data_IF_734448081034
#
_entry.id   IF_734448081034
#
_cell.length_a   1.000
_cell.length_b   1.000
_cell.length_c   1.000
_cell.angle_alpha   90.00
_cell.angle_beta   90.00
_cell.angle_gamma   90.00
#
_symmetry.space_group_name_H-M   'P 1'
#
loop_
_entity.id
_entity.type
_entity.pdbx_description
1 polymer ?
#
# COMPACT_ATOMS: atom_id res chain seq x y z
N UNK A 1 -25.85 1.87 -18.07
CA UNK A 1 -25.84 2.88 -18.05
C UNK A 1 -24.59 3.19 -17.07
N UNK A 2 -23.42 3.07 -16.57
CA UNK A 2 -22.59 3.02 -15.54
C UNK A 2 -22.32 3.83 -14.83
N UNK A 3 -23.01 3.25 -13.32
CA UNK A 3 -22.63 4.15 -12.45
C UNK A 3 -21.52 4.37 -11.03
N UNK A 4 -20.73 4.44 -11.73
CA UNK A 4 -18.92 4.66 -11.42
C UNK A 4 -19.20 5.26 -10.28
N UNK A 5 -20.30 6.19 -9.79
CA UNK A 5 -20.14 7.41 -9.42
C UNK A 5 -20.92 6.52 -7.82
N UNK A 6 -21.78 5.53 -7.45
CA UNK A 6 -21.77 4.76 -6.30
C UNK A 6 -20.51 4.07 -5.51
N UNK A 7 -19.67 3.41 -6.82
CA UNK A 7 -18.50 2.88 -5.94
C UNK A 7 -17.44 3.96 -5.88
N UNK A 8 -17.04 5.21 -6.49
CA UNK A 8 -16.83 6.46 -6.15
C UNK A 8 -17.17 6.91 -4.57
N UNK A 9 -18.49 6.95 -4.46
CA UNK A 9 -18.75 7.72 -3.11
C UNK A 9 -18.99 6.41 -1.90
N UNK A 10 -18.51 5.22 -2.17
CA UNK A 10 -17.99 4.68 -1.25
C UNK A 10 -16.77 3.86 -0.72
N UNK A 11 -15.91 4.36 -2.12
CA UNK A 11 -14.50 4.47 -1.54
C UNK A 11 -14.42 5.58 -0.82
N UNK A 12 -15.38 6.99 -1.19
CA UNK A 12 -14.88 7.93 -0.48
C UNK A 12 -15.14 8.40 1.05
N UNK A 13 -16.45 7.29 1.41
CA UNK A 13 -17.05 7.44 2.52
C UNK A 13 -16.34 6.28 3.51
N UNK A 14 -15.74 5.36 2.66
CA UNK A 14 -14.49 4.37 3.80
C UNK A 14 -13.52 5.61 4.01
N UNK A 15 -12.97 6.02 3.26
CA UNK A 15 -11.82 6.63 3.38
C UNK A 15 -11.62 8.24 4.53
N UNK A 16 -13.03 9.23 4.17
CA UNK A 16 -13.54 9.74 5.61
C UNK A 16 -13.47 8.97 6.46
N UNK A 17 -13.95 8.16 6.78
CA UNK A 17 -14.68 6.98 8.27
C UNK A 17 -13.19 6.68 8.98
N UNK A 18 -12.03 6.50 7.61
CA UNK A 18 -10.83 5.81 8.39
C UNK A 18 -10.49 7.16 8.99
N UNK A 19 -10.46 8.29 8.19
CA UNK A 19 -10.16 9.57 8.73
C UNK A 19 -10.30 10.09 10.01
N UNK A 20 -11.85 10.23 10.02
CA UNK A 20 -12.68 10.64 11.45
C UNK A 20 -12.11 9.49 12.41
N UNK A 21 -11.87 8.25 12.37
CA UNK A 21 -10.97 7.23 13.41
C UNK A 21 -9.82 7.81 14.08
N UNK A 22 -9.02 7.97 12.86
CA UNK A 22 -7.70 8.42 13.00
C UNK A 22 -7.73 9.77 13.39
N UNK A 23 -8.32 10.58 13.52
CA UNK A 23 -9.13 12.18 13.97
C UNK A 23 -9.45 11.85 15.48
N UNK A 24 -10.41 11.27 15.57
CA UNK A 24 -10.67 10.87 17.00
C UNK A 24 -9.73 10.13 18.13
N UNK A 25 -8.74 9.49 17.68
CA UNK A 25 -7.25 8.16 18.17
C UNK A 25 -6.61 9.64 18.51
N UNK A 26 -6.39 10.73 17.79
CA UNK A 26 -5.81 11.59 17.80
C UNK A 26 -6.11 12.88 18.79
N UNK A 27 -6.97 13.13 18.81
CA UNK A 27 -8.12 14.00 19.87
C UNK A 27 -7.87 13.78 21.05
N UNK A 28 -7.95 12.27 20.99
CA UNK A 28 -8.66 12.16 22.44
C UNK A 28 -6.96 11.62 23.36
N UNK A 29 -5.77 11.55 22.61
CA UNK A 29 -5.15 11.24 23.05
C UNK A 29 -4.41 10.09 23.02
N UNK A 30 -4.80 9.13 22.76
CA UNK A 30 -4.92 7.84 22.39
C UNK A 30 -3.76 7.54 21.51
N UNK A 31 -3.33 8.09 20.19
CA UNK A 31 -2.43 7.89 19.59
C UNK A 31 -1.57 9.25 19.24
N UNK A 32 -0.50 9.36 19.39
CA UNK A 32 0.29 11.20 18.95
C UNK A 32 0.14 11.23 18.00
N UNK A 33 -0.28 12.26 17.04
CA UNK A 33 -0.29 12.49 15.33
C UNK A 33 1.11 11.80 14.99
N UNK A 34 2.25 12.05 15.98
CA UNK A 34 3.81 12.11 15.31
C UNK A 34 3.60 10.80 14.67
N UNK A 35 2.72 9.66 15.90
CA UNK A 35 2.83 8.18 16.10
C UNK A 35 2.39 7.52 14.86
N UNK A 36 1.04 8.29 14.82
CA UNK A 36 0.29 7.86 13.37
C UNK A 36 0.92 8.50 12.12
N UNK A 37 1.46 8.83 12.22
CA UNK A 37 2.19 9.80 10.99
C UNK A 37 4.01 8.79 10.87
N UNK A 38 3.86 8.11 11.74
CA UNK A 38 5.50 7.41 11.78
C UNK A 38 4.37 5.43 11.83
N UNK A 39 3.07 5.10 11.82
CA UNK A 39 3.10 3.95 11.25
C UNK A 39 2.65 4.24 9.86
N UNK A 40 2.65 4.95 9.30
CA UNK A 40 2.27 5.57 7.44
C UNK A 40 3.80 5.67 6.82
N UNK A 41 4.40 6.42 7.44
CA UNK A 41 5.96 6.76 7.23
C UNK A 41 7.06 6.33 7.88
N UNK A 42 7.26 4.86 7.21
CA UNK A 42 8.64 4.63 7.40
C UNK A 42 9.87 5.35 7.79
N UNK A 43 10.78 5.66 8.33
CA UNK A 43 11.95 6.39 8.45
C UNK A 43 13.12 6.31 7.14
N UNK A 44 13.39 6.79 6.65
CA UNK A 44 14.09 6.91 5.43
C UNK A 44 15.74 5.81 5.94
N UNK A 45 16.09 5.94 7.05
CA UNK A 45 16.64 4.79 7.60
C UNK A 45 16.66 3.31 7.51
N UNK A 46 15.49 3.13 7.83
CA UNK A 46 14.75 2.23 8.21
C UNK A 46 14.10 1.40 6.85
N UNK A 47 13.69 2.63 6.01
CA UNK A 47 13.35 2.03 4.58
C UNK A 47 14.41 1.80 3.87
N UNK A 48 15.96 2.22 3.97
CA UNK A 48 16.92 1.75 3.65
C UNK A 48 17.12 0.49 3.85
N UNK A 49 17.55 0.69 4.70
CA UNK A 49 17.38 -1.25 5.56
C UNK A 49 16.58 -2.19 5.21
N UNK A 50 15.58 -1.80 4.63
CA UNK A 50 14.44 -2.68 4.68
C UNK A 50 14.32 -3.04 3.14
N UNK A 51 14.52 -2.15 2.27
CA UNK A 51 14.41 -2.28 1.01
C UNK A 51 15.46 -3.15 0.45
N UNK A 52 16.69 -2.56 1.13
CA UNK A 52 18.25 -3.55 0.69
C UNK A 52 17.90 -5.20 1.30
N UNK A 53 17.19 -5.25 1.91
CA UNK A 53 16.88 -6.27 3.04
C UNK A 53 15.41 -7.38 1.58
N UNK A 54 14.66 -6.80 0.81
CA UNK A 54 13.92 -6.77 0.02
C UNK A 54 14.63 -6.91 -1.45
N UNK A 55 15.47 -6.24 -1.66
CA UNK A 55 16.32 -5.92 -2.90
C UNK A 55 17.12 -7.39 -2.93
N UNK A 56 17.94 -7.49 -1.71
CA UNK A 56 18.79 -9.25 -1.77
C UNK A 56 17.66 -10.26 -2.25
N UNK A 57 16.83 -10.33 -1.28
CA UNK A 57 15.36 -11.53 -1.45
C UNK A 57 14.88 -11.17 -3.10
N UNK A 58 15.15 -10.46 -3.48
CA UNK A 58 14.80 -10.09 -5.64
C UNK A 58 13.34 -9.78 -5.26
N UNK A 59 12.91 -10.02 -6.50
CA UNK A 59 11.89 -9.04 -7.00
C UNK A 59 10.74 -10.67 -6.76
N UNK A 60 11.13 -11.61 -7.17
CA UNK A 60 10.12 -12.73 -6.94
C UNK A 60 9.18 -12.92 -5.15
N UNK A 61 10.25 -12.97 -4.34
CA UNK A 61 10.08 -12.96 -2.64
C UNK A 61 8.94 -11.21 -2.73
N UNK A 62 9.38 -10.71 -3.19
CA UNK A 62 8.89 -8.97 -3.20
C UNK A 62 7.21 -9.60 -3.50
N UNK A 63 7.35 -9.87 -5.08
CA UNK A 63 5.77 -9.98 -5.58
C UNK A 63 5.02 -11.15 -4.58
N UNK A 64 5.38 -12.14 -4.02
CA UNK A 64 4.67 -13.17 -3.26
C UNK A 64 4.15 -12.35 -2.47
N UNK A 65 4.91 -11.44 -1.36
CA UNK A 65 4.21 -10.41 -0.27
C UNK A 65 2.74 -10.03 -0.65
N UNK A 66 3.79 -9.29 -1.88
CA UNK A 66 2.29 -7.99 -2.48
C UNK A 66 1.31 -8.86 -3.19
N UNK A 67 1.77 -10.34 -3.68
CA UNK A 67 0.37 -10.99 -4.32
C UNK A 67 -0.32 -11.12 -3.18
N UNK A 68 0.18 -11.98 -2.28
CA UNK A 68 -0.91 -12.29 -0.93
C UNK A 68 -1.71 -11.67 -0.01
N UNK A 69 -0.97 -10.11 -0.34
CA UNK A 69 -2.13 -8.75 0.50
C UNK A 69 -3.71 -8.89 -0.77
N UNK A 70 -2.53 -8.94 -1.56
CA UNK A 70 -4.01 -8.09 -2.72
C UNK A 70 -4.83 -9.63 -3.17
N UNK A 71 -4.44 -10.36 -2.93
CA UNK A 71 -5.47 -11.48 -3.17
C UNK A 71 -6.34 -12.04 -1.85
N UNK A 72 -5.70 -11.57 -0.22
CA UNK A 72 -6.28 -11.56 1.06
C UNK A 72 -7.15 -10.24 1.20
N UNK A 73 -7.39 -9.18 0.55
CA UNK A 73 -7.79 -8.47 0.68
C UNK A 73 -9.23 -8.29 -0.47
N UNK A 74 -8.95 -8.95 -1.52
CA UNK A 74 -9.87 -9.12 -2.79
C UNK A 74 -10.84 -10.20 -2.60
N UNK A 75 -10.40 -11.39 -1.67
CA UNK A 75 -11.19 -11.92 -1.23
C UNK A 75 -12.07 -12.09 -0.32
N UNK A 76 -11.29 -11.37 0.61
CA UNK A 76 -12.52 -10.55 1.84
C UNK A 76 -13.79 -9.47 1.26
N UNK A 77 -12.92 -8.90 0.39
CA UNK A 77 -14.17 -7.97 -0.19
C UNK A 77 -15.12 -8.81 -1.20
N UNK A 78 -14.79 -10.04 -2.18
CA UNK A 78 -15.75 -10.53 -2.59
C UNK A 78 -17.00 -11.20 -1.60
N UNK A 79 -15.93 -12.01 -0.47
CA UNK A 79 -16.81 -12.34 1.02
C UNK A 79 -18.35 -11.14 0.91
N UNK A 80 -17.78 -10.04 1.04
CA UNK A 80 -18.61 -8.97 1.52
C UNK A 80 -20.04 -8.92 0.25
N UNK A 81 -19.16 -8.95 -1.19
CA UNK A 81 -20.25 -8.78 -1.54
C UNK A 81 -21.21 -9.73 -2.08
N UNK A 82 -20.58 -11.04 -2.00
CA UNK A 82 -21.49 -12.11 -2.07
C UNK A 82 -22.57 -12.32 -0.69
N UNK A 83 -22.04 -12.22 0.40
CA UNK A 83 -22.88 -11.64 1.48
C UNK A 83 -24.68 -11.23 1.03
N UNK A 84 -24.05 -9.81 0.96
CA UNK A 84 -25.04 -8.75 0.55
C UNK A 84 -25.57 -8.62 -1.04
N UNK A 85 -25.53 -10.40 -1.76
CA UNK A 85 -26.29 -10.41 -3.31
C UNK A 85 -25.54 -9.16 -3.71
N UNK A 86 -24.45 -8.64 -3.89
CA UNK A 86 -24.19 -7.29 -4.74
C UNK A 86 -23.23 -7.88 -6.22
N UNK A 87 -23.51 -7.01 -7.04
CA UNK A 87 -22.50 -8.00 -8.20
C UNK A 87 -21.15 -7.14 -8.04
N UNK A 88 -20.40 -8.31 -8.39
CA UNK A 88 -18.64 -7.50 -7.90
C UNK A 88 -18.38 -7.81 -9.61
N UNK A 89 -17.98 -6.25 -9.73
CA UNK A 89 -17.34 -5.73 -10.96
C UNK A 89 -18.85 -6.17 -11.81
N UNK A 90 -19.32 -6.60 -11.96
CA UNK A 90 -20.51 -6.33 -12.65
C UNK A 90 -20.60 -7.89 -13.31
N UNK A 91 -19.97 -8.86 -12.63
CA UNK A 91 -20.10 -10.11 -12.81
C UNK A 91 -21.35 -10.83 -11.80
N UNK A 92 -22.38 -11.69 -11.95
CA UNK A 92 -22.88 -13.03 -11.18
C UNK A 92 -22.88 -12.69 -9.75
N UNK A 93 -23.93 -12.58 -8.60
CA UNK A 93 -22.53 -13.02 -7.41
C UNK A 93 -22.50 -14.48 -6.97
N UNK A 94 -22.65 -15.20 -7.94
CA UNK A 94 -22.46 -16.92 -8.21
C UNK A 94 -20.85 -16.40 -8.44
N UNK A 95 -20.32 -16.19 -9.06
CA UNK A 95 -18.90 -15.44 -9.78
C UNK A 95 -17.98 -15.16 -8.92
N UNK A 96 -18.57 -14.15 -7.78
CA UNK A 96 -17.88 -13.27 -7.16
C UNK A 96 -16.58 -13.35 -6.56
N UNK A 97 -16.80 -14.34 -5.97
CA UNK A 97 -15.03 -14.83 -5.42
C UNK A 97 -14.20 -15.37 -6.24
N UNK A 98 -14.11 -15.73 -7.51
CA UNK A 98 -13.70 -16.37 -8.47
C UNK A 98 -13.11 -14.78 -8.83
N UNK A 99 -13.94 -14.18 -9.51
CA UNK A 99 -13.67 -12.41 -10.20
C UNK A 99 -12.76 -12.27 -8.82
N UNK A 100 -12.73 -11.78 -8.09
CA UNK A 100 -12.09 -11.54 -6.78
C UNK A 100 -10.89 -11.79 -6.49
N UNK A 101 -10.71 -13.48 -6.80
CA UNK A 101 -9.06 -13.90 -6.68
C UNK A 101 -8.67 -13.82 -8.06
N UNK A 102 -9.60 -13.88 -9.45
CA UNK A 102 -8.60 -13.03 -10.41
C UNK A 102 -8.20 -11.98 -10.60
N UNK A 103 -9.00 -11.19 -10.12
CA UNK A 103 -8.34 -9.65 -9.98
C UNK A 103 -7.46 -9.02 -9.40
N UNK A 104 -7.61 -9.78 -8.00
CA UNK A 104 -6.11 -10.05 -7.13
C UNK A 104 -4.85 -10.38 -7.43
N UNK A 105 -5.68 -11.55 -8.41
CA UNK A 105 -3.84 -11.42 -8.76
C UNK A 105 -3.25 -10.36 -9.97
N UNK A 106 -3.82 -10.48 -10.89
CA UNK A 106 -3.32 -9.32 -11.50
C UNK A 106 -3.33 -8.25 -11.15
N UNK A 107 -3.78 -7.68 -10.34
CA UNK A 107 -3.58 -6.03 -9.43
C UNK A 107 -2.10 -6.61 -8.47
N UNK A 108 -1.98 -7.83 -7.99
CA UNK A 108 -1.31 -8.06 -7.19
C UNK A 108 0.24 -8.11 -8.17
N UNK A 109 0.29 -8.68 -9.31
CA UNK A 109 0.74 -8.48 -10.37
C UNK A 109 1.54 -7.16 -10.83
N UNK A 110 0.56 -6.33 -11.49
CA UNK A 110 0.64 -5.14 -11.99
C UNK A 110 1.37 -4.11 -10.82
N UNK A 111 1.03 -4.18 -9.43
CA UNK A 111 1.51 -3.57 -8.37
C UNK A 111 3.14 -3.92 -8.15
N UNK A 112 3.12 -4.89 -8.02
CA UNK A 112 4.66 -5.59 -8.06
C UNK A 112 5.32 -4.86 -9.08
N UNK A 113 5.07 -4.61 -10.00
CA UNK A 113 6.29 -3.99 -11.31
C UNK A 113 6.68 -3.05 -10.61
N UNK A 114 5.26 -2.09 -10.48
CA UNK A 114 5.20 -0.83 -10.14
C UNK A 114 6.12 -0.29 -9.18
N UNK A 115 5.40 -1.19 -7.91
CA UNK A 115 5.96 -0.55 -6.58
C UNK A 115 7.84 -1.09 -6.75
N UNK A 116 8.10 -2.23 -6.95
CA UNK A 116 9.24 -2.51 -7.05
C UNK A 116 10.32 -1.27 -7.85
N UNK A 117 9.88 -0.85 -8.61
CA UNK A 117 10.42 0.32 -9.96
C UNK A 117 10.14 1.49 -9.28
N UNK A 118 9.87 1.74 -8.30
CA UNK A 118 8.95 3.30 -7.33
C UNK A 118 10.04 3.33 -6.56
N UNK A 119 10.04 1.95 -5.51
CA UNK A 119 10.38 1.67 -4.32
C UNK A 119 12.36 1.86 -4.89
N UNK A 120 12.30 1.15 -5.57
CA UNK A 120 13.88 1.37 -6.15
C UNK A 120 14.29 2.59 -6.45
N UNK A 121 13.77 3.65 -7.24
CA UNK A 121 13.98 4.99 -7.81
C UNK A 121 13.95 5.61 -6.08
N UNK A 122 13.59 5.23 -5.36
CA UNK A 122 13.24 6.28 -4.02
C UNK A 122 14.72 6.08 -3.36
N UNK A 123 14.99 4.49 -3.74
CA UNK A 123 16.24 4.17 -2.61
C UNK A 123 17.53 4.42 -3.23
N UNK A 124 17.03 4.60 -4.73
CA UNK A 124 18.71 5.55 -5.10
C UNK A 124 19.06 6.94 -5.25
N UNK A 125 17.53 7.75 -4.88
CA UNK A 125 17.77 8.83 -4.26
C UNK A 125 18.16 9.06 -3.11
N UNK A 126 17.65 8.57 -2.27
CA UNK A 126 17.80 8.55 -0.41
C UNK A 126 19.42 7.98 -0.53
N UNK A 127 20.18 7.28 -1.45
CA UNK A 127 21.56 6.76 -0.92
C UNK A 127 22.36 7.63 -1.81
N UNK A 128 21.80 8.25 -2.91
CA UNK A 128 23.05 9.71 -3.38
C UNK A 128 22.77 10.48 -2.26
N UNK A 129 21.84 10.85 -1.31
CA UNK A 129 22.00 11.99 -0.85
C UNK A 129 22.72 12.00 0.21
N UNK A 130 22.64 10.84 0.59
CA UNK A 130 23.36 10.54 2.04
C UNK A 130 24.92 10.46 1.77
N UNK A 131 25.27 10.59 0.60
CA UNK A 131 26.91 9.73 0.06
C UNK A 131 27.08 11.52 -0.16
N UNK A 132 26.50 12.57 -0.82
CA UNK A 132 26.30 13.92 -0.98
C UNK A 132 26.95 14.70 0.08
N UNK A 133 25.98 14.10 1.48
CA UNK A 133 25.68 14.78 2.81
C UNK A 133 27.42 14.28 3.41
N UNK A 134 27.86 12.98 3.16
CA UNK A 134 28.78 12.91 4.05
C UNK A 134 30.24 13.60 3.39
N UNK A 135 30.53 13.98 2.12
CA UNK A 135 31.59 14.29 1.17
C UNK A 135 31.33 16.02 1.80
N UNK A 136 30.19 16.97 2.02
CA UNK A 136 30.65 17.95 2.70
C UNK A 136 30.65 18.01 4.20
N UNK A 137 30.32 17.16 4.80
CA UNK A 137 30.85 17.20 6.31
C UNK A 137 32.52 16.75 6.13
N UNK A 138 33.08 15.95 5.47
CA UNK A 138 34.35 15.40 5.20
C UNK A 138 35.27 16.96 5.12
N UNK A 139 34.67 17.24 3.67
CA UNK A 139 35.33 18.54 3.57
C UNK A 139 35.19 20.05 4.27
N UNK A 140 34.10 19.82 5.17
CA UNK A 140 33.85 21.21 6.41
C UNK A 140 34.93 20.89 7.36
N UNK A 141 35.50 19.27 7.60
CA UNK A 141 36.64 19.47 8.67
C UNK A 141 38.01 19.52 8.27
N UNK A 142 38.59 19.75 7.29
CA UNK A 142 39.98 19.87 6.44
C UNK A 142 39.44 21.71 6.15
#
# INVERSE_FOLDING_TARGET
>A
MFEWKKIIYSVIIIYIMISLVLNYLIKTNKIKSGKVLRLFIESDEEFIKHWETNNKDGIIKYAISNFRFYVIILFITGIFYMVNNINFFWFDHKYTIVVALMIGMVLGIVDTFIGWRAMGDRYNILTKKIEDDSKIDEKNKE
#
